data_IF_667365254843
#
_entry.id   IF_667365254843
#
_cell.length_a   1.000
_cell.length_b   1.000
_cell.length_c   1.000
_cell.angle_alpha   90.00
_cell.angle_beta   90.00
_cell.angle_gamma   90.00
#
_symmetry.space_group_name_H-M   'P 1'
#
loop_
_entity.id
_entity.type
_entity.pdbx_description
1 polymer ?
#
# COMPACT_ATOMS: atom_id res chain seq x y z
N UNK A 1 0.36 23.20 9.34
CA UNK A 1 -0.06 21.56 8.73
C UNK A 1 -1.20 21.41 7.67
N UNK A 2 -1.29 20.49 6.61
CA UNK A 2 -2.14 20.27 6.02
C UNK A 2 -2.32 18.47 6.34
N UNK A 3 -3.33 18.27 6.69
CA UNK A 3 -3.97 17.16 7.22
C UNK A 3 -4.88 16.15 5.80
N UNK A 4 -4.61 15.77 5.23
CA UNK A 4 -5.35 14.91 3.99
C UNK A 4 -5.45 13.44 4.41
N UNK A 5 -7.08 13.46 5.13
CA UNK A 5 -7.75 12.57 5.22
C UNK A 5 -8.36 11.42 4.35
N UNK A 6 -7.94 9.86 4.65
CA UNK A 6 -8.67 9.33 3.55
C UNK A 6 -9.89 8.30 4.04
N UNK A 7 -10.98 7.85 3.33
CA UNK A 7 -12.19 7.10 3.84
C UNK A 7 -11.82 5.66 2.70
N UNK A 8 -10.98 4.71 2.97
CA UNK A 8 -10.89 3.57 1.66
C UNK A 8 -12.48 3.33 2.16
N UNK A 9 -12.92 2.96 2.65
CA UNK A 9 -14.44 1.90 2.27
C UNK A 9 -14.94 3.34 1.10
N UNK A 10 -15.45 4.42 1.30
CA UNK A 10 -15.91 4.80 0.62
C UNK A 10 -15.30 5.52 -0.80
N UNK A 11 -13.77 5.26 -0.65
CA UNK A 11 -12.80 6.05 -1.70
C UNK A 11 -13.30 7.33 -1.62
N UNK A 12 -13.08 7.95 -0.57
CA UNK A 12 -13.22 9.79 -0.44
C UNK A 12 -12.11 10.05 0.10
N UNK A 13 -11.73 11.68 0.32
CA UNK A 13 -10.50 12.34 0.79
C UNK A 13 -11.06 13.73 1.06
N UNK A 14 -10.45 14.32 2.47
CA UNK A 14 -10.91 15.18 2.66
C UNK A 14 -8.99 16.47 3.17
N UNK A 15 -8.94 17.40 2.81
CA UNK A 15 -7.68 17.85 3.29
C UNK A 15 -8.49 19.04 4.54
N UNK A 16 -7.94 18.59 5.25
CA UNK A 16 -7.91 20.21 6.62
C UNK A 16 -6.40 21.04 6.58
N UNK A 17 -6.41 22.30 7.12
CA UNK A 17 -5.60 23.00 7.54
C UNK A 17 -5.24 23.00 9.08
N UNK A 18 -4.68 22.70 9.73
CA UNK A 18 -4.82 22.61 10.74
C UNK A 18 -3.86 23.86 11.16
N UNK A 19 -3.97 24.65 12.45
CA UNK A 19 -3.04 25.74 13.06
C UNK A 19 -2.20 25.60 14.28
N UNK A 20 -1.21 26.11 13.70
CA UNK A 20 -0.05 26.05 14.73
C UNK A 20 0.20 25.32 15.97
N UNK A 21 -0.94 26.18 16.73
CA UNK A 21 -1.29 25.02 18.10
C UNK A 21 -1.68 24.03 18.42
N UNK A 22 -2.45 23.71 16.92
CA UNK A 22 -3.42 22.21 17.04
C UNK A 22 -2.11 21.15 16.52
N UNK A 23 -1.30 21.84 15.69
CA UNK A 23 -0.31 20.76 15.40
C UNK A 23 0.62 20.46 16.33
N UNK A 24 1.41 21.08 17.21
CA UNK A 24 1.74 20.72 18.43
C UNK A 24 1.40 19.36 19.22
N UNK A 25 -0.36 19.34 19.03
CA UNK A 25 -0.55 18.18 19.98
C UNK A 25 -0.52 16.59 19.01
N UNK A 26 -0.20 16.87 17.69
CA UNK A 26 0.17 15.76 16.93
C UNK A 26 1.72 14.99 17.22
N UNK A 27 2.92 16.25 17.32
CA UNK A 27 4.30 16.00 17.24
C UNK A 27 4.28 14.86 18.33
N UNK A 28 5.56 14.61 17.92
CA UNK A 28 6.21 12.79 18.51
C UNK A 28 5.70 11.89 18.02
N UNK A 29 4.54 11.78 17.78
CA UNK A 29 3.46 11.03 17.36
C UNK A 29 4.24 9.92 15.51
N UNK A 30 4.37 8.88 15.95
CA UNK A 30 4.54 8.13 14.50
C UNK A 30 3.48 7.96 13.34
N UNK A 31 4.64 6.92 12.35
CA UNK A 31 3.75 6.02 10.99
C UNK A 31 3.06 5.35 11.71
N UNK A 32 1.51 4.96 11.80
CA UNK A 32 1.16 3.65 12.25
C UNK A 32 0.42 3.71 13.61
N UNK A 33 0.50 5.19 14.65
CA UNK A 33 0.33 5.22 15.99
C UNK A 33 -1.25 5.79 15.29
N UNK A 34 -2.40 5.36 16.15
CA UNK A 34 -3.53 5.54 15.98
C UNK A 34 -3.82 6.62 17.20
N UNK A 35 -4.72 7.80 16.89
CA UNK A 35 -5.39 8.54 17.99
C UNK A 35 -6.64 9.35 17.77
N UNK A 36 -7.20 9.75 18.50
CA UNK A 36 -8.70 10.10 18.62
C UNK A 36 -8.18 11.73 18.31
N UNK A 37 -9.92 11.58 17.27
CA UNK A 37 -9.76 12.75 15.99
C UNK A 37 -9.88 14.08 17.01
N UNK A 38 -10.50 14.14 18.40
CA UNK A 38 -10.33 15.04 19.23
C UNK A 38 -8.97 16.18 18.99
N UNK A 39 -8.24 15.42 18.98
CA UNK A 39 -6.83 16.49 18.83
C UNK A 39 -6.80 17.00 17.21
N UNK A 40 -7.40 16.76 16.38
CA UNK A 40 -7.83 17.32 15.43
C UNK A 40 -8.50 18.74 15.37
N UNK A 41 -10.04 18.45 16.16
CA UNK A 41 -11.21 19.20 16.32
C UNK A 41 -12.20 18.40 17.25
N UNK A 42 -12.83 19.56 17.61
CA UNK A 42 -14.13 18.64 18.58
C UNK A 42 -15.50 17.86 17.75
N UNK A 43 -15.00 18.26 15.99
CA UNK A 43 -16.00 17.79 15.37
C UNK A 43 -15.81 16.27 15.00
N UNK A 44 -14.42 16.14 15.48
CA UNK A 44 -14.07 14.69 15.38
C UNK A 44 -13.77 13.81 16.42
N UNK A 45 -14.42 13.73 17.71
CA UNK A 45 -14.21 13.08 18.71
C UNK A 45 -15.21 12.11 18.69
N UNK A 46 -14.40 11.15 19.07
CA UNK A 46 -14.50 10.06 19.05
C UNK A 46 -14.46 8.68 18.16
N UNK A 47 -13.56 9.72 16.89
CA UNK A 47 -13.30 8.64 15.71
C UNK A 47 -11.52 8.60 15.62
N UNK A 48 -11.29 7.89 15.06
CA UNK A 48 -9.97 7.34 15.42
C UNK A 48 -8.91 7.18 14.41
N UNK A 49 -8.35 7.92 13.67
CA UNK A 49 -7.36 8.06 12.91
C UNK A 49 -5.96 7.12 13.13
N UNK A 50 -5.59 6.78 11.62
CA UNK A 50 -3.94 6.27 11.89
C UNK A 50 -3.19 6.91 11.12
N UNK A 51 -1.91 7.44 11.72
CA UNK A 51 -0.75 8.20 10.68
C UNK A 51 -0.28 7.24 9.59
N UNK A 52 -0.71 7.14 8.24
CA UNK A 52 -0.03 6.36 6.80
C UNK A 52 1.74 6.89 6.65
N UNK A 53 1.37 8.08 6.72
CA UNK A 53 2.71 9.00 6.50
C UNK A 53 2.51 10.60 6.29
N UNK A 54 3.38 11.05 5.48
CA UNK A 54 3.45 12.65 5.27
C UNK A 54 4.25 13.01 4.38
N UNK A 55 4.48 14.50 4.58
CA UNK A 55 5.63 15.19 3.76
C UNK A 55 5.98 16.44 4.20
N UNK A 56 7.24 16.65 4.14
CA UNK A 56 8.35 17.88 4.66
C UNK A 56 7.62 18.86 3.82
N UNK A 57 7.87 20.53 4.17
CA UNK A 57 8.08 21.58 3.49
C UNK A 57 8.51 21.11 2.14
N UNK A 58 9.48 20.92 2.28
CA UNK A 58 9.88 20.34 0.70
C UNK A 58 10.09 19.31 0.07
N UNK A 59 8.35 18.48 0.39
CA UNK A 59 8.06 17.38 -0.30
C UNK A 59 9.13 15.98 -0.08
N UNK A 60 9.92 16.02 0.69
CA UNK A 60 10.26 14.91 1.57
C UNK A 60 9.63 13.91 2.49
N UNK A 61 9.37 12.55 1.91
CA UNK A 61 8.77 11.47 2.38
C UNK A 61 8.65 11.28 3.36
N UNK A 62 8.21 11.03 4.46
CA UNK A 62 8.21 10.11 5.69
C UNK A 62 8.84 8.29 5.55
N UNK A 63 9.36 7.46 5.84
CA UNK A 63 9.26 6.52 5.67
C UNK A 63 9.80 5.91 7.03
N UNK A 64 8.63 4.62 7.37
CA UNK A 64 8.03 3.52 8.24
C UNK A 64 9.68 3.16 8.86
N UNK A 65 9.78 2.63 10.20
CA UNK A 65 10.91 2.05 10.62
C UNK A 65 11.87 3.04 10.99
N UNK A 66 11.85 4.18 10.91
CA UNK A 66 12.82 5.32 11.53
C UNK A 66 12.89 6.18 11.91
N UNK A 67 13.34 6.05 13.57
CA UNK A 67 12.33 6.79 14.31
C UNK A 67 13.06 8.02 14.92
N UNK A 68 13.51 8.72 13.46
CA UNK A 68 13.92 10.12 13.75
C UNK A 68 12.92 11.21 13.42
N UNK A 69 13.19 12.56 13.96
CA UNK A 69 12.51 13.61 13.17
C UNK A 69 13.73 14.20 12.14
N UNK A 70 14.68 13.77 11.87
CA UNK A 70 15.27 14.47 11.08
C UNK A 70 15.50 13.43 9.70
N UNK A 71 15.81 14.49 8.42
CA UNK A 71 16.61 13.53 7.22
C UNK A 71 17.65 12.93 6.93
N UNK A 72 17.35 11.50 6.88
CA UNK A 72 18.38 10.65 6.43
C UNK A 72 18.57 9.58 5.20
N UNK A 73 19.52 9.64 4.50
CA UNK A 73 20.12 9.39 3.14
C UNK A 73 20.06 7.04 3.19
N UNK A 74 18.54 7.03 3.09
CA UNK A 74 18.39 5.41 2.94
C UNK A 74 19.27 5.17 1.27
N UNK A 75 19.46 4.01 1.32
CA UNK A 75 19.57 3.16 0.29
C UNK A 75 18.51 2.41 -0.05
N UNK A 76 18.03 2.76 -1.24
CA UNK A 76 16.93 2.90 -1.47
C UNK A 76 16.28 1.49 -2.37
N UNK A 77 15.90 0.77 -2.83
CA UNK A 77 15.54 -0.52 -3.76
C UNK A 77 14.11 -0.17 -4.77
N UNK A 78 13.40 -0.36 -5.67
CA UNK A 78 12.46 -0.56 -6.14
C UNK A 78 11.24 -1.15 -5.25
N UNK A 79 10.31 -0.04 -4.99
CA UNK A 79 9.25 -0.66 -4.17
C UNK A 79 9.27 0.10 -2.80
N UNK A 80 10.33 0.50 -2.54
CA UNK A 80 10.46 1.74 -0.96
C UNK A 80 9.83 2.95 -1.50
N UNK A 81 9.39 3.18 -0.49
CA UNK A 81 9.20 4.41 -0.14
C UNK A 81 10.09 5.60 -0.52
N UNK A 82 9.75 7.09 -1.09
CA UNK A 82 11.06 7.88 -1.41
C UNK A 82 11.40 7.66 -2.90
N UNK A 83 11.54 6.19 -3.58
CA UNK A 83 12.49 5.88 -4.59
C UNK A 83 11.30 4.99 -6.08
N UNK A 84 11.77 6.00 -6.78
CA UNK A 84 10.33 5.77 -7.89
C UNK A 84 11.78 4.93 -9.20
N UNK A 85 12.22 4.13 -9.13
CA UNK A 85 13.29 3.27 -9.54
C UNK A 85 12.28 2.69 -10.90
N UNK A 86 13.24 3.05 -12.12
CA UNK A 86 12.93 2.88 -13.58
C UNK A 86 13.31 1.66 -14.04
N UNK A 87 14.56 1.05 -13.07
CA UNK A 87 15.15 0.04 -14.00
C UNK A 87 15.17 -1.08 -12.90
N UNK A 88 15.56 -2.61 -13.06
CA UNK A 88 15.00 -3.84 -11.92
C UNK A 88 16.55 -3.70 -11.14
N UNK A 89 16.74 -4.26 -10.40
CA UNK A 89 18.38 -4.23 -9.49
C UNK A 89 19.05 -2.97 -9.40
N UNK A 90 18.44 -1.81 -9.52
CA UNK A 90 18.79 -0.34 -9.12
C UNK A 90 18.81 0.00 -7.91
N UNK A 91 19.64 0.13 -6.70
CA UNK A 91 19.92 0.66 -5.58
C UNK A 91 20.50 2.17 -6.17
N UNK A 92 19.59 3.37 -5.11
CA UNK A 92 20.19 4.58 -4.50
C UNK A 92 20.21 5.07 -3.51
N UNK A 93 20.99 5.98 -3.23
CA UNK A 93 20.75 6.95 -1.99
C UNK A 93 20.07 7.87 -2.35
N UNK A 94 19.06 7.70 -1.21
CA UNK A 94 17.40 8.85 -1.50
C UNK A 94 17.76 9.65 0.10
N UNK A 95 17.22 10.60 -0.04
CA UNK A 95 17.40 11.73 1.66
C UNK A 95 15.85 11.20 1.52
N UNK A 96 15.07 10.70 2.37
CA UNK A 96 14.01 10.92 3.30
C UNK A 96 14.11 11.06 4.54
N UNK A 97 12.49 11.42 4.65
CA UNK A 97 12.33 11.87 6.60
C UNK A 97 11.94 10.47 7.61
N UNK A 98 12.38 10.47 8.66
CA UNK A 98 12.00 9.79 9.66
C UNK A 98 11.04 10.02 9.72
N UNK A 99 10.07 8.37 10.79
CA UNK A 99 9.26 8.41 10.89
C UNK A 99 7.92 8.89 11.86
N UNK A 100 8.74 10.25 12.65
CA UNK A 100 8.20 10.99 14.01
C UNK A 100 7.52 12.36 13.07
N UNK A 101 6.37 12.76 13.71
CA UNK A 101 6.27 13.74 13.15
C UNK A 101 6.76 15.12 13.51
N UNK A 102 7.02 16.09 13.01
CA UNK A 102 7.66 16.82 13.90
C UNK A 102 7.36 18.27 12.98
N UNK A 103 7.59 19.91 13.94
CA UNK A 103 7.13 20.75 12.74
C UNK A 103 7.40 20.99 11.64
N UNK A 104 8.68 20.19 11.10
CA UNK A 104 8.97 20.69 9.29
C UNK A 104 8.27 19.39 8.49
N UNK A 105 7.01 19.03 9.45
CA UNK A 105 6.03 18.46 8.42
C UNK A 105 5.19 19.46 7.90
N UNK A 106 4.99 19.46 6.58
CA UNK A 106 3.50 20.41 6.14
C UNK A 106 2.38 19.57 5.43
N UNK A 107 2.47 17.92 5.10
CA UNK A 107 1.50 17.69 4.90
C UNK A 107 1.26 16.38 5.84
N UNK A 108 0.51 15.77 6.65
CA UNK A 108 0.24 14.25 6.86
C UNK A 108 -0.78 13.68 6.33
N UNK A 109 -0.65 12.50 5.90
CA UNK A 109 -1.65 11.58 5.28
C UNK A 109 -2.11 11.00 6.50
N UNK A 110 -3.43 10.92 6.63
CA UNK A 110 -4.40 10.41 7.43
C UNK A 110 -5.62 9.03 7.12
N UNK A 111 -5.52 8.29 7.66
CA UNK A 111 -7.04 7.17 7.49
C UNK A 111 -7.66 7.00 8.41
N UNK A 112 -8.76 7.01 7.91
CA UNK A 112 -10.14 7.22 9.07
C UNK A 112 -10.00 5.73 9.66
N UNK A 113 -10.24 4.64 10.88
CA UNK A 113 -9.98 3.60 10.77
C UNK A 113 -11.57 3.24 11.94
N UNK A 114 -11.76 4.44 12.76
CA UNK A 114 -13.03 4.53 13.30
C UNK A 114 -13.41 5.45 13.17
N UNK A 115 -15.29 5.18 12.58
CA UNK A 115 -16.18 6.60 12.45
C UNK A 115 -17.32 6.42 13.77
N UNK A 116 -17.55 7.33 14.30
CA UNK A 116 -18.22 7.59 15.49
C UNK A 116 -19.45 8.69 14.93
N UNK A 117 -19.11 9.82 14.70
CA UNK A 117 -19.93 10.84 13.41
C UNK A 117 -19.83 10.80 12.09
N UNK A 118 -20.99 11.14 11.23
CA UNK A 118 -20.63 11.20 10.18
C UNK A 118 -20.38 12.21 9.62
N UNK A 119 -18.80 12.40 8.84
CA UNK A 119 -18.12 13.13 8.25
C UNK A 119 -18.48 13.73 7.02
N UNK A 120 -18.93 15.11 6.74
CA UNK A 120 -19.62 15.82 5.60
C UNK A 120 -18.39 15.86 4.52
N UNK A 121 -18.70 14.90 3.67
CA UNK A 121 -17.49 14.84 2.10
C UNK A 121 -16.56 13.62 2.35
N UNK A 122 -16.22 13.16 3.71
CA UNK A 122 -15.73 12.14 3.82
C UNK A 122 -16.52 10.64 4.16
N UNK A 123 -17.26 10.50 4.88
CA UNK A 123 -18.25 9.31 5.27
C UNK A 123 -19.52 9.69 4.52
N UNK A 124 -20.19 10.76 3.95
CA UNK A 124 -21.47 10.97 3.59
C UNK A 124 -21.38 10.25 2.09
N UNK A 125 -20.49 10.82 1.28
CA UNK A 125 -20.21 10.57 0.17
C UNK A 125 -19.86 9.37 -0.33
N UNK A 126 -19.77 8.45 -0.94
CA UNK A 126 -19.68 7.52 -1.94
C UNK A 126 -18.82 7.27 -3.45
N UNK A 127 -17.87 7.03 -3.56
CA UNK A 127 -16.77 7.65 -4.77
C UNK A 127 -17.03 6.14 -5.50
N UNK A 128 -17.76 5.81 -6.78
CA UNK A 128 -17.84 4.39 -7.29
C UNK A 128 -15.96 4.34 -8.24
N UNK A 129 -15.78 3.22 -8.81
CA UNK A 129 -14.95 3.23 -9.08
C UNK A 129 -15.10 3.08 -10.64
N UNK A 130 -14.52 4.54 -11.44
CA UNK A 130 -14.85 4.95 -12.67
C UNK A 130 -14.70 3.80 -13.59
N UNK A 131 -13.70 2.78 -13.68
CA UNK A 131 -13.32 1.65 -14.55
C UNK A 131 -13.54 0.04 -13.89
N UNK A 132 -13.76 -0.47 -14.67
CA UNK A 132 -13.84 -2.25 -13.96
C UNK A 132 -12.26 -2.56 -14.59
N UNK A 133 -11.73 -3.68 -13.85
CA UNK A 133 -10.77 -4.10 -14.14
C UNK A 133 -10.04 -4.35 -15.07
N UNK A 134 -9.02 -4.40 -15.87
CA UNK A 134 -8.93 -4.87 -16.91
C UNK A 134 -8.40 -6.42 -17.37
N UNK A 135 -7.76 -7.29 -15.98
CA UNK A 135 -7.51 -8.46 -15.45
C UNK A 135 -8.91 -9.36 -15.98
N UNK A 136 -8.29 -10.42 -15.99
CA UNK A 136 -9.71 -11.33 -16.21
C UNK A 136 -10.13 -12.39 -14.63
N UNK A 137 -9.47 -12.17 -13.72
CA UNK A 137 -9.77 -12.82 -12.61
C UNK A 137 -10.12 -11.45 -11.79
N UNK A 138 -9.46 -10.93 -11.65
CA UNK A 138 -9.65 -9.43 -11.09
C UNK A 138 -11.54 -9.12 -11.28
N UNK A 139 -11.96 -8.98 -12.85
CA UNK A 139 -12.76 -9.34 -12.96
C UNK A 139 -13.81 -10.20 -13.22
N UNK A 140 -13.59 -11.73 -12.46
CA UNK A 140 -14.53 -12.48 -12.35
C UNK A 140 -14.41 -12.26 -10.63
N UNK A 141 -13.59 -12.00 -10.28
CA UNK A 141 -14.03 -11.37 -8.56
C UNK A 141 -14.78 -10.27 -8.39
N UNK A 142 -14.93 -9.35 -9.08
CA UNK A 142 -15.71 -8.46 -9.23
C UNK A 142 -17.02 -8.47 -9.33
N UNK A 143 -17.33 -9.58 -10.33
CA UNK A 143 -18.51 -10.06 -11.18
C UNK A 143 -19.49 -11.38 -10.33
N UNK A 144 -18.46 -11.80 -9.66
CA UNK A 144 -19.19 -13.35 -8.86
C UNK A 144 -19.13 -14.23 -9.75
N UNK A 145 -18.17 -14.13 -10.63
CA UNK A 145 -17.66 -15.49 -11.85
C UNK A 145 -16.46 -16.33 -11.25
N UNK A 146 -16.95 -17.63 -11.73
CA UNK A 146 -16.11 -18.54 -11.83
C UNK A 146 -14.39 -18.28 -12.68
N UNK A 147 -13.41 -18.64 -12.34
CA UNK A 147 -12.02 -17.97 -12.65
C UNK A 147 -12.30 -19.54 -13.76
N UNK A 148 -12.10 -18.98 -15.05
CA UNK A 148 -12.12 -19.78 -16.50
C UNK A 148 -13.12 -19.43 -17.38
N UNK A 149 -14.34 -19.04 -16.64
CA UNK A 149 -15.52 -18.46 -17.44
C UNK A 149 -15.57 -17.34 -18.94
N UNK A 150 -16.00 -17.44 -19.35
CA UNK A 150 -16.30 -16.99 -21.04
C UNK A 150 -16.52 -15.30 -20.17
N UNK A 151 -15.73 -14.73 -19.68
CA UNK A 151 -16.42 -13.21 -19.16
C UNK A 151 -16.83 -12.31 -20.17
N UNK A 152 -16.26 -12.28 -21.44
CA UNK A 152 -16.88 -11.73 -22.21
C UNK A 152 -18.02 -11.58 -22.79
N UNK A 153 -18.82 -12.63 -22.55
CA UNK A 153 -20.45 -12.97 -22.63
C UNK A 153 -20.83 -12.47 -21.41
N UNK A 154 -20.57 -12.70 -20.36
CA UNK A 154 -20.94 -12.33 -19.36
C UNK A 154 -21.02 -10.77 -19.39
N UNK A 155 -19.82 -10.16 -19.54
CA UNK A 155 -19.97 -8.53 -19.72
C UNK A 155 -20.73 -8.07 -20.92
N UNK A 156 -21.06 -8.61 -21.74
CA UNK A 156 -22.19 -8.23 -23.10
C UNK A 156 -23.50 -8.12 -22.26
N UNK A 157 -23.96 -9.28 -21.28
CA UNK A 157 -25.27 -9.23 -20.97
C UNK A 157 -25.43 -7.95 -19.77
N UNK A 158 -24.31 -8.26 -18.81
CA UNK A 158 -24.54 -7.32 -18.46
C UNK A 158 -24.41 -5.43 -18.15
N UNK A 159 -23.70 -5.39 -19.44
CA UNK A 159 -23.37 -3.60 -19.89
C UNK A 159 -24.56 -3.80 -21.54
N UNK A 160 -25.84 -4.19 -21.17
CA UNK A 160 -26.37 -4.22 -22.80
C UNK A 160 -26.37 -2.50 -23.44
N UNK A 161 -25.93 -2.55 -23.85
CA UNK A 161 -25.54 -1.36 -25.15
C UNK A 161 -24.55 -0.26 -24.80
N UNK A 162 -23.74 -0.01 -23.54
CA UNK A 162 -22.79 -0.35 -23.47
C UNK A 162 -21.28 -0.63 -23.81
N UNK A 163 -20.05 0.74 -23.98
CA UNK A 163 -18.58 -0.26 -24.61
C UNK A 163 -17.96 -1.04 -23.30
N UNK A 164 -17.77 -2.32 -24.18
CA UNK A 164 -16.92 -3.77 -23.57
C UNK A 164 -15.67 -2.62 -23.01
N UNK A 165 -15.43 -2.87 -21.92
CA UNK A 165 -14.01 -2.38 -21.27
C UNK A 165 -12.83 -3.49 -22.11
N UNK A 166 -11.90 -2.17 -21.86
CA UNK A 166 -10.48 -3.09 -22.89
C UNK A 166 -10.05 -4.20 -21.98
N UNK A 167 -10.45 -5.52 -22.40
CA UNK A 167 -9.93 -6.39 -21.64
C UNK A 167 -8.62 -6.79 -21.81
N UNK A 168 -7.20 -7.20 -20.99
CA UNK A 168 -6.02 -7.78 -21.19
C UNK A 168 -5.74 -9.14 -21.59
N UNK A 169 -5.43 -9.43 -23.06
CA UNK A 169 -5.53 -10.98 -23.28
C UNK A 169 -3.99 -11.16 -22.91
N UNK A 170 -4.36 -12.06 -22.08
CA UNK A 170 -3.26 -13.11 -21.54
C UNK A 170 -2.60 -13.77 -22.21
N UNK A 171 -1.41 -13.79 -22.60
CA UNK A 171 -1.01 -14.48 -23.23
C UNK A 171 -1.52 -16.10 -22.94
N UNK A 172 -1.74 -17.13 -23.95
CA UNK A 172 -2.32 -18.74 -24.02
C UNK A 172 -0.85 -19.33 -23.32
N UNK A 173 -1.17 -20.06 -22.24
CA UNK A 173 -0.21 -20.81 -21.83
C UNK A 173 0.39 -22.16 -22.57
N UNK A 174 1.73 -22.13 -23.38
CA UNK A 174 1.76 -23.29 -24.04
C UNK A 174 2.08 -24.31 -23.38
N UNK A 175 2.06 -25.87 -23.71
CA UNK A 175 2.07 -26.93 -22.84
C UNK A 175 3.79 -26.70 -22.48
N UNK A 176 4.81 -26.48 -23.38
CA UNK A 176 6.53 -25.99 -23.14
C UNK A 176 6.08 -25.77 -22.08
N UNK A 177 5.47 -24.06 -21.59
CA UNK A 177 5.34 -23.04 -20.91
C UNK A 177 5.23 -23.66 -19.08
N UNK A 178 4.08 -24.76 -19.40
CA UNK A 178 3.43 -25.32 -18.20
C UNK A 178 4.76 -26.77 -18.20
N UNK A 179 5.38 -27.36 -19.11
CA UNK A 179 6.63 -28.43 -18.69
C UNK A 179 7.62 -27.17 -18.18
N UNK A 180 8.00 -26.21 -18.62
CA UNK A 180 9.53 -25.47 -18.03
C UNK A 180 8.62 -25.15 -16.65
N UNK A 181 7.58 -24.81 -16.63
CA UNK A 181 6.74 -24.27 -15.18
C UNK A 181 7.21 -25.24 -14.05
N UNK A 182 7.17 -26.81 -14.71
CA UNK A 182 6.61 -27.66 -13.59
C UNK A 182 8.29 -28.16 -13.17
N UNK A 183 9.09 -27.92 -14.42
CA UNK A 183 11.07 -28.47 -14.48
C UNK A 183 11.20 -27.09 -13.55
N UNK A 184 10.73 -26.01 -13.49
CA UNK A 184 11.68 -24.99 -12.35
C UNK A 184 11.50 -25.01 -11.12
N UNK A 185 10.29 -25.62 -11.09
CA UNK A 185 9.14 -25.69 -9.34
C UNK A 185 10.24 -27.37 -8.89
N UNK A 186 10.17 -28.28 -9.44
CA UNK A 186 11.44 -29.33 -9.25
C UNK A 186 12.75 -28.44 -9.23
N UNK A 187 13.43 -28.31 -9.70
CA UNK A 187 14.77 -27.59 -9.25
C UNK A 187 14.53 -26.83 -7.92
N UNK A 188 13.72 -26.01 -7.60
CA UNK A 188 13.56 -24.89 -6.84
C UNK A 188 13.59 -25.84 -5.43
N UNK A 189 12.72 -27.12 -5.40
CA UNK A 189 12.41 -27.95 -4.14
C UNK A 189 13.55 -28.64 -4.07
N UNK A 190 14.61 -29.01 -5.20
CA UNK A 190 15.69 -29.74 -4.73
C UNK A 190 16.77 -28.78 -4.40
N UNK A 191 16.53 -27.84 -4.73
CA UNK A 191 17.79 -26.57 -4.41
C UNK A 191 17.61 -25.89 -3.05
N UNK A 192 16.09 -25.58 -2.27
CA UNK A 192 15.35 -26.34 -0.89
C UNK A 192 16.33 -26.85 -0.27
N UNK A 193 15.95 -28.14 -0.79
CA UNK A 193 16.18 -29.60 0.28
C UNK A 193 17.63 -29.46 0.77
N UNK A 194 18.76 -29.18 -0.66
CA UNK A 194 19.88 -29.74 -0.62
C UNK A 194 20.26 -28.14 0.44
N UNK A 195 20.07 -27.08 0.40
CA UNK A 195 20.26 -25.67 1.24
C UNK A 195 20.25 -26.28 2.67
N UNK A 196 19.07 -27.03 2.50
CA UNK A 196 18.52 -27.56 4.48
C UNK A 196 19.50 -28.52 4.71
N UNK A 197 19.79 -29.35 3.80
CA UNK A 197 20.97 -30.22 4.15
C UNK A 197 22.25 -29.62 4.51
N UNK A 198 22.80 -29.07 3.73
CA UNK A 198 23.88 -28.53 3.64
C UNK A 198 24.01 -27.64 5.05
N UNK A 199 22.68 -26.57 5.59
CA UNK A 199 22.78 -25.74 6.63
C UNK A 199 22.41 -26.90 8.33
N UNK A 200 22.16 -28.47 7.87
CA UNK A 200 22.33 -29.17 9.41
C UNK A 200 23.20 -29.95 9.41
N UNK A 201 24.26 -29.55 8.31
CA UNK A 201 25.65 -30.29 8.23
C UNK A 201 26.58 -29.35 9.09
N UNK A 202 26.38 -28.34 8.72
CA UNK A 202 27.01 -26.93 8.90
C UNK A 202 26.37 -26.98 10.60
N UNK A 203 25.30 -26.57 11.25
CA UNK A 203 25.10 -26.64 12.55
C UNK A 203 25.50 -27.96 13.37
N UNK A 204 25.71 -29.23 13.20
CA UNK A 204 26.04 -30.72 13.48
C UNK A 204 27.73 -30.39 13.60
N UNK A 205 28.49 -29.42 12.72
CA UNK A 205 30.26 -29.50 12.48
C UNK A 205 30.07 -28.20 13.78
N UNK A 206 29.68 -27.24 13.33
CA UNK A 206 30.08 -25.73 14.22
C UNK A 206 29.35 -25.18 14.88
N UNK A 207 28.01 -26.01 15.60
CA UNK A 207 27.11 -25.14 16.69
C UNK A 207 26.01 -24.60 15.76
N UNK A 208 24.86 -24.10 16.51
CA UNK A 208 23.84 -23.75 16.04
C UNK A 208 24.55 -22.11 15.94
N UNK A 209 24.36 -21.35 14.78
CA UNK A 209 24.21 -20.20 14.97
C UNK A 209 23.45 -19.45 15.67
N UNK A 210 23.90 -18.47 16.66
CA UNK A 210 23.08 -17.39 17.50
C UNK A 210 21.84 -16.66 16.23
#
# INVERSE_FOLDING_TARGET
MKLNIAYPANGTQKCIEMSTKEEQKLYGKKIHDQFDGILIGQEYEGTIFEIVGGNDYQGVCMVEGKDTTKRIRLLLKKGDVGYRCRRIGVRRRKTVRGSIVSNEIQVLNLILVKENKPIEQLTTEFKEKSHLPKKLNKLCDVLGIEHGSNVREHLKKVLEGQKLPKLRIVRPITENEIKKRTENKKIREERKIRLLKDKIEYEKKYGAVK
#
